data_IF_751079917399
#
_entry.id   IF_751079917399
#
_cell.length_a   1.000
_cell.length_b   1.000
_cell.length_c   1.000
_cell.angle_alpha   90.00
_cell.angle_beta   90.00
_cell.angle_gamma   90.00
#
_symmetry.space_group_name_H-M   'P 1'
#
loop_
_entity.id
_entity.type
_entity.pdbx_description
1 polymer ?
#
# COMPACT_ATOMS: atom_id res chain seq x y z
N UNK A 1 -50.32 24.74 34.45
CA UNK A 1 -49.03 24.97 34.29
C UNK A 1 -49.34 24.36 33.27
N UNK A 2 -48.12 24.84 32.13
CA UNK A 2 -48.02 24.91 30.90
C UNK A 2 -46.51 24.37 30.66
N UNK A 3 -46.15 23.77 29.33
CA UNK A 3 -45.13 23.40 28.43
C UNK A 3 -44.30 22.00 28.80
N UNK A 4 -45.00 21.07 27.81
CA UNK A 4 -44.83 19.70 27.24
C UNK A 4 -43.44 20.58 26.13
N UNK A 5 -41.99 20.10 26.95
CA UNK A 5 -41.02 20.68 25.91
C UNK A 5 -40.86 19.39 24.96
N UNK A 6 -41.40 19.96 23.86
CA UNK A 6 -40.94 19.52 21.97
C UNK A 6 -39.68 19.69 21.61
N UNK A 7 -39.15 18.64 21.78
CA UNK A 7 -37.17 19.03 20.82
C UNK A 7 -36.94 17.82 19.99
N UNK A 8 -37.65 18.09 18.72
CA UNK A 8 -37.20 17.53 17.78
C UNK A 8 -36.30 18.43 17.52
N UNK A 9 -34.91 18.22 17.93
CA UNK A 9 -33.56 18.65 17.18
C UNK A 9 -33.30 18.08 15.62
N UNK A 10 -34.16 18.58 14.64
CA UNK A 10 -33.16 17.74 13.07
C UNK A 10 -31.84 18.64 12.95
N UNK A 11 -30.88 17.82 12.95
CA UNK A 11 -29.41 17.55 12.55
C UNK A 11 -29.33 18.31 11.23
N UNK A 12 -29.36 19.70 10.93
CA UNK A 12 -29.14 19.87 9.83
C UNK A 12 -27.63 19.51 9.31
N UNK A 13 -27.89 18.72 8.49
CA UNK A 13 -26.19 18.02 7.77
C UNK A 13 -26.16 19.19 6.69
N UNK A 14 -25.05 20.10 6.95
CA UNK A 14 -24.76 20.87 6.02
C UNK A 14 -23.34 19.96 5.44
N UNK A 15 -24.08 20.24 4.23
CA UNK A 15 -23.59 19.48 3.03
C UNK A 15 -22.32 20.86 2.66
N UNK A 16 -21.10 20.92 3.29
CA UNK A 16 -19.99 21.74 3.01
C UNK A 16 -19.83 21.41 1.68
N UNK A 17 -19.78 21.67 0.64
CA UNK A 17 -19.29 21.49 -0.73
C UNK A 17 -17.99 21.85 -0.52
N UNK A 18 -17.16 21.37 -0.22
CA UNK A 18 -15.54 21.39 -0.84
C UNK A 18 -15.64 21.99 -2.15
N UNK A 19 -15.68 23.60 -2.29
CA UNK A 19 -15.37 23.85 -3.86
C UNK A 19 -13.81 23.74 -4.06
N UNK A 20 -13.43 22.86 -4.94
CA UNK A 20 -12.17 23.08 -5.32
C UNK A 20 -11.73 24.35 -5.86
N UNK A 21 -10.80 25.23 -5.32
CA UNK A 21 -10.17 26.32 -5.93
C UNK A 21 -9.57 25.49 -7.13
N UNK A 22 -9.38 26.18 -8.22
CA UNK A 22 -8.65 25.96 -9.21
C UNK A 22 -6.77 26.49 -9.03
N UNK A 23 -6.84 25.91 -8.09
CA UNK A 23 -5.27 25.90 -7.64
C UNK A 23 -4.35 24.83 -8.44
N UNK A 24 -3.13 25.09 -8.06
CA UNK A 24 -2.01 24.01 -8.98
C UNK A 24 -2.33 22.66 -8.86
N UNK A 25 -1.97 21.72 -9.48
CA UNK A 25 -2.49 20.48 -9.54
C UNK A 25 -2.04 19.69 -8.71
N UNK A 26 -2.92 18.75 -7.81
CA UNK A 26 -2.88 18.30 -6.21
C UNK A 26 -1.44 17.51 -6.66
N UNK A 27 -0.70 17.22 -5.57
CA UNK A 27 0.56 16.67 -5.41
C UNK A 27 0.76 15.51 -6.01
N UNK A 28 1.18 14.72 -6.67
CA UNK A 28 1.24 13.05 -6.98
C UNK A 28 1.34 12.33 -5.63
N UNK A 29 0.69 11.28 -5.14
CA UNK A 29 0.39 10.25 -4.57
C UNK A 29 1.75 9.24 -4.58
N UNK A 30 2.17 8.64 -3.98
CA UNK A 30 3.53 7.87 -3.77
C UNK A 30 2.53 6.71 -2.67
N UNK A 31 1.91 5.52 -2.97
CA UNK A 31 1.65 4.44 -1.86
C UNK A 31 2.72 3.66 -1.32
N UNK A 32 2.61 3.67 -0.17
CA UNK A 32 3.81 1.96 0.04
C UNK A 32 3.12 1.54 1.03
N UNK A 33 3.73 0.05 1.06
CA UNK A 33 2.71 -0.51 1.53
C UNK A 33 2.99 -2.47 1.22
N UNK A 34 3.46 -3.08 2.42
CA UNK A 34 4.00 -4.65 1.82
C UNK A 34 2.56 -5.31 0.94
N UNK A 35 2.80 -6.19 0.23
CA UNK A 35 1.08 -7.20 0.04
C UNK A 35 0.24 -7.56 1.03
N UNK A 36 -0.71 -7.48 0.82
CA UNK A 36 -1.83 -7.57 1.68
C UNK A 36 -2.01 -6.73 2.77
N UNK A 37 -1.48 -5.77 2.97
CA UNK A 37 -1.69 -4.35 3.75
C UNK A 37 -3.30 -3.98 3.45
N UNK A 38 -3.44 -4.31 2.31
CA UNK A 38 -4.84 -2.95 2.01
C UNK A 38 -4.38 -1.73 0.63
N UNK A 39 -3.28 -1.70 0.55
CA UNK A 39 -2.74 -0.57 -0.50
C UNK A 39 -3.65 -0.33 -1.61
N UNK A 40 -4.13 -1.64 -2.40
CA UNK A 40 -4.98 -1.56 -3.24
C UNK A 40 -6.56 -0.96 -3.11
N UNK A 41 -6.87 -1.08 -1.39
CA UNK A 41 -7.86 -0.55 -1.26
C UNK A 41 -7.68 1.46 -1.30
N UNK A 42 -6.80 1.52 -0.46
CA UNK A 42 -6.18 2.96 -0.01
C UNK A 42 -6.21 3.81 -1.30
N UNK A 43 -5.82 2.90 -2.55
CA UNK A 43 -5.49 3.58 -3.90
C UNK A 43 -7.08 3.77 -4.57
N UNK A 44 -8.19 2.88 -4.47
CA UNK A 44 -9.05 2.85 -4.83
C UNK A 44 -9.99 3.99 -4.21
N UNK A 45 -9.62 4.27 -2.83
CA UNK A 45 -10.49 4.85 -1.54
C UNK A 45 -10.04 6.46 -2.03
N UNK A 46 -8.75 6.88 -2.68
CA UNK A 46 -8.26 7.93 -3.15
C UNK A 46 -9.06 8.03 -3.92
N UNK A 47 -8.64 7.81 -5.14
CA UNK A 47 -9.48 7.88 -6.70
C UNK A 47 -11.03 8.19 -6.08
N UNK A 48 -11.68 7.58 -5.24
CA UNK A 48 -12.93 7.65 -5.11
C UNK A 48 -13.24 8.97 -4.09
N UNK A 49 -12.73 9.75 -3.61
CA UNK A 49 -12.96 10.85 -2.69
C UNK A 49 -11.55 12.36 -2.95
N UNK A 50 -10.93 11.93 -4.09
CA UNK A 50 -10.37 13.08 -4.56
C UNK A 50 -10.26 13.03 -6.27
N UNK A 51 -10.95 14.50 -6.78
CA UNK A 51 -10.38 14.45 -8.02
C UNK A 51 -8.87 14.05 -8.54
N UNK A 52 -9.06 14.04 -9.70
CA UNK A 52 -7.46 13.83 -10.23
C UNK A 52 -6.87 13.33 -9.56
N UNK A 53 -6.50 12.38 -8.63
CA UNK A 53 -5.52 11.82 -7.99
C UNK A 53 -4.44 10.95 -9.46
N UNK A 54 -3.05 11.03 -8.92
CA UNK A 54 -1.84 11.21 -10.02
C UNK A 54 -1.08 10.19 -8.84
N UNK A 55 -0.48 9.21 -9.87
CA UNK A 55 0.68 8.35 -9.15
C UNK A 55 1.64 9.23 -9.27
N UNK A 56 2.71 8.93 -8.47
CA UNK A 56 4.40 9.27 -8.34
C UNK A 56 5.31 8.81 -9.72
N UNK A 57 4.57 7.90 -10.25
CA UNK A 57 5.18 7.54 -11.48
C UNK A 57 4.94 8.94 -12.79
N UNK A 58 4.10 10.03 -12.59
CA UNK A 58 3.96 11.11 -13.53
C UNK A 58 5.22 11.53 -12.75
N UNK A 59 5.94 12.04 -11.81
CA UNK A 59 7.20 12.59 -11.46
C UNK A 59 8.06 12.22 -11.76
N UNK A 60 8.77 10.86 -11.96
CA UNK A 60 9.50 9.60 -12.40
C UNK A 60 9.75 9.29 -11.10
N UNK A 61 8.99 9.30 -10.21
CA UNK A 61 9.16 8.31 -9.09
C UNK A 61 8.64 7.01 -8.84
N UNK A 62 9.24 6.19 -9.60
CA UNK A 62 8.19 4.88 -9.90
C UNK A 62 8.13 3.75 -8.53
N UNK A 63 7.81 3.74 -7.69
CA UNK A 63 7.75 3.37 -6.07
C UNK A 63 6.80 1.99 -6.95
N UNK A 64 7.87 0.90 -6.63
CA UNK A 64 6.69 0.07 -6.47
C UNK A 64 6.06 -0.09 -4.96
N UNK A 65 4.59 -0.15 -4.74
CA UNK A 65 3.89 -0.14 -4.17
C UNK A 65 3.70 -1.27 -2.67
N UNK A 66 4.58 -2.30 -3.05
CA UNK A 66 4.97 -3.58 -1.92
C UNK A 66 6.63 -3.64 -1.92
N UNK A 67 7.14 -2.66 -2.38
CA UNK A 67 8.13 -2.49 -1.60
C UNK A 67 8.61 -2.60 -0.43
N UNK A 68 9.47 -2.96 0.71
CA UNK A 68 10.06 -3.05 1.88
C UNK A 68 10.61 -1.66 2.31
N UNK A 69 9.83 -1.10 3.20
CA UNK A 69 10.75 0.08 3.71
C UNK A 69 12.33 0.35 3.73
N UNK A 70 12.51 -0.81 4.08
CA UNK A 70 14.57 -1.14 4.01
C UNK A 70 14.94 -0.93 3.12
N UNK A 71 14.34 -1.54 1.95
CA UNK A 71 14.93 -1.16 0.48
C UNK A 71 14.52 -0.02 -0.12
N UNK A 72 13.50 0.65 0.11
CA UNK A 72 13.27 1.77 -0.36
C UNK A 72 14.56 2.89 0.05
N UNK A 73 14.48 2.75 2.12
CA UNK A 73 15.91 3.24 2.92
C UNK A 73 17.29 3.46 2.08
N UNK A 74 17.32 1.98 1.83
CA UNK A 74 18.61 2.14 0.74
C UNK A 74 19.12 2.92 -0.45
N UNK A 75 17.30 2.11 -1.02
CA UNK A 75 17.52 2.68 -2.88
C UNK A 75 17.70 4.30 -3.00
N UNK A 76 17.09 5.07 -1.97
CA UNK A 76 16.70 6.75 -2.02
C UNK A 76 18.14 7.51 -0.93
N UNK A 77 19.14 6.67 -0.13
CA UNK A 77 19.40 7.35 0.48
C UNK A 77 20.97 8.47 0.25
N UNK A 78 20.63 7.57 -1.74
CA UNK A 78 21.97 8.37 -2.38
C UNK A 78 20.83 9.68 -2.81
N UNK A 79 20.08 9.59 -3.03
CA UNK A 79 19.13 10.50 -3.98
C UNK A 79 17.89 11.68 -2.74
N UNK A 80 18.83 12.43 -2.66
CA UNK A 80 18.00 13.86 -0.82
C UNK A 80 17.02 14.37 -2.31
N UNK A 81 15.95 14.53 -1.80
CA UNK A 81 14.86 15.38 -2.58
C UNK A 81 13.80 15.15 -3.17
N UNK A 82 14.45 12.98 -3.53
CA UNK A 82 13.47 12.52 -4.74
C UNK A 82 12.18 12.55 -4.06
N UNK A 83 11.51 12.89 -2.95
CA UNK A 83 9.99 12.83 -2.22
C UNK A 83 9.57 14.44 -2.38
N UNK A 84 10.40 15.08 -2.83
CA UNK A 84 9.99 16.81 -2.29
C UNK A 84 8.74 17.68 -2.46
N UNK A 85 8.10 17.04 -3.80
CA UNK A 85 6.69 17.06 -4.10
C UNK A 85 5.86 16.50 -4.70
N UNK A 86 5.83 15.05 -3.35
CA UNK A 86 4.59 13.53 -3.32
C UNK A 86 4.27 13.69 -2.15
N UNK A 87 3.23 13.55 -1.96
CA UNK A 87 2.49 12.85 -0.36
C UNK A 87 2.51 11.56 -0.82
N UNK A 88 3.28 11.19 0.35
CA UNK A 88 3.61 9.71 0.53
C UNK A 88 2.48 9.11 1.61
N UNK A 89 2.13 8.11 1.50
CA UNK A 89 1.29 7.52 2.11
C UNK A 89 1.29 5.91 2.36
N UNK A 90 1.54 5.71 3.65
CA UNK A 90 2.09 4.37 3.88
C UNK A 90 1.12 3.83 4.87
N UNK A 91 0.75 1.92 4.28
CA UNK A 91 -0.01 1.49 4.41
C UNK A 91 0.53 0.43 5.49
N UNK A 92 0.13 0.50 6.71
CA UNK A 92 0.42 -0.44 7.62
C UNK A 92 -0.83 -1.45 8.30
N UNK A 93 -0.46 -2.87 8.07
CA UNK A 93 -1.49 -3.80 8.76
C UNK A 93 -0.15 -4.13 10.18
N UNK A 94 -1.76 -3.94 10.76
CA UNK A 94 -1.50 -5.44 11.85
C UNK A 94 -1.03 -6.39 11.37
N UNK A 95 0.57 -6.94 12.36
CA UNK A 95 1.43 -8.15 11.91
C UNK A 95 0.57 -9.72 11.96
N UNK A 96 -0.57 -9.69 13.06
CA UNK A 96 -1.01 -11.02 12.98
C UNK A 96 -2.16 -11.07 11.79
N UNK A 97 -2.58 -10.00 11.54
CA UNK A 97 -3.59 -10.33 10.51
C UNK A 97 -3.00 -9.98 9.07
N UNK A 98 -1.87 -9.56 8.67
CA UNK A 98 -1.23 -8.98 7.83
C UNK A 98 -0.69 -10.95 7.42
N UNK A 99 -0.24 -11.96 8.96
CA UNK A 99 -0.05 -13.11 8.37
C UNK A 99 -0.79 -14.01 7.76
N UNK A 100 -2.05 -13.41 8.32
CA UNK A 100 -3.27 -14.21 8.10
C UNK A 100 -3.83 -13.96 6.54
N UNK A 101 -3.75 -12.82 6.58
CA UNK A 101 -3.73 -12.12 5.14
C UNK A 101 -2.92 -13.11 3.92
N UNK A 102 -1.52 -12.99 4.13
CA UNK A 102 -0.73 -14.04 3.57
C UNK A 102 -1.46 -15.26 3.28
N UNK A 103 -1.47 -15.97 4.20
CA UNK A 103 -1.91 -17.05 4.12
C UNK A 103 -3.26 -17.76 3.23
N UNK A 104 -3.83 -16.99 3.50
CA UNK A 104 -5.10 -16.53 2.42
C UNK A 104 -4.81 -16.28 0.93
N UNK A 105 -3.99 -15.46 0.64
CA UNK A 105 -3.52 -15.09 -0.72
C UNK A 105 -2.59 -14.75 -0.49
N UNK A 106 -1.37 -15.80 -0.63
CA UNK A 106 -0.10 -16.09 -1.06
C UNK A 106 0.73 -15.52 -2.22
N UNK A 107 0.11 -15.42 -3.08
CA UNK A 107 0.58 -15.12 -4.41
C UNK A 107 1.55 -15.80 -4.98
N UNK A 108 2.67 -15.73 -5.48
CA UNK A 108 3.88 -16.27 -5.41
C UNK A 108 4.38 -17.15 -4.15
N UNK A 109 3.98 -17.47 -3.20
CA UNK A 109 4.34 -18.20 -2.34
C UNK A 109 3.15 -19.05 -2.02
N UNK A 110 2.51 -19.68 -2.93
CA UNK A 110 1.76 -20.46 -2.90
C UNK A 110 2.49 -21.96 -2.37
N UNK A 111 3.56 -22.11 -2.21
CA UNK A 111 4.26 -23.38 -2.06
C UNK A 111 5.05 -22.87 -0.57
N UNK A 112 4.73 -21.83 -0.51
CA UNK A 112 5.50 -22.03 0.76
C UNK A 112 4.66 -22.04 2.05
N UNK A 113 3.26 -21.29 1.77
CA UNK A 113 2.32 -21.48 2.51
C UNK A 113 1.65 -22.91 3.32
N UNK A 114 2.34 -23.80 2.46
CA UNK A 114 1.74 -25.61 2.73
C UNK A 114 2.30 -25.74 4.28
N UNK A 115 3.64 -25.48 4.60
CA UNK A 115 4.18 -25.52 5.51
C UNK A 115 3.47 -25.28 6.76
N UNK A 116 3.66 -26.61 8.00
CA UNK A 116 3.10 -26.26 9.26
C UNK A 116 3.53 -25.13 9.88
N UNK A 117 5.08 -24.30 9.62
CA UNK A 117 5.84 -23.80 10.17
C UNK A 117 5.63 -22.47 9.26
N UNK A 118 4.97 -22.38 8.39
CA UNK A 118 5.11 -21.57 6.68
C UNK A 118 5.60 -20.02 7.19
N UNK A 119 5.60 -19.59 8.40
CA UNK A 119 5.83 -18.30 8.84
C UNK A 119 6.99 -17.86 9.03
N UNK A 120 7.95 -18.83 9.62
CA UNK A 120 9.22 -18.94 10.37
C UNK A 120 9.85 -19.51 9.64
N UNK A 121 9.93 -21.05 8.35
CA UNK A 121 10.15 -21.79 8.45
C UNK A 121 11.15 -21.26 6.71
N UNK A 122 11.86 -21.79 6.34
CA UNK A 122 12.65 -21.29 4.90
C UNK A 122 11.79 -22.02 3.66
N UNK A 123 11.48 -21.57 2.69
CA UNK A 123 11.20 -22.19 1.79
C UNK A 123 11.82 -21.44 0.50
N UNK A 124 11.52 -21.90 -0.67
CA UNK A 124 11.87 -21.59 -2.42
C UNK A 124 10.58 -20.54 -3.04
N UNK A 125 10.93 -18.81 -3.18
CA UNK A 125 10.61 -18.35 -3.87
C UNK A 125 10.10 -18.81 -5.01
N UNK A 126 8.77 -19.00 -5.96
CA UNK A 126 9.80 -19.39 -7.20
C UNK A 126 9.89 -18.39 -8.19
N UNK A 127 10.47 -18.68 -9.62
CA UNK A 127 10.62 -17.82 -10.88
C UNK A 127 9.23 -17.25 -11.12
N UNK A 128 8.86 -16.02 -11.77
CA UNK A 128 7.97 -15.47 -12.55
C UNK A 128 7.19 -15.78 -13.11
N UNK A 129 5.78 -15.63 -12.86
CA UNK A 129 5.03 -17.06 -14.02
C UNK A 129 4.76 -15.70 -14.94
N UNK A 130 5.20 -14.55 -14.78
CA UNK A 130 4.72 -13.82 -15.72
C UNK A 130 5.13 -12.27 -15.60
N UNK A 131 5.63 -11.05 -16.18
CA UNK A 131 6.61 -10.11 -16.36
C UNK A 131 5.55 -9.06 -15.33
N UNK A 132 5.86 -8.82 -13.90
CA UNK A 132 5.30 -7.72 -13.08
C UNK A 132 4.61 -8.19 -12.11
N UNK A 133 4.58 -9.48 -11.21
CA UNK A 133 3.89 -10.42 -11.07
C UNK A 133 5.21 -10.31 -9.75
N UNK A 134 6.33 -10.03 -9.95
CA UNK A 134 7.74 -10.44 -9.32
C UNK A 134 7.97 -8.97 -8.12
N UNK A 135 8.46 -10.20 -7.13
CA UNK A 135 9.27 -9.19 -6.21
C UNK A 135 10.81 -9.00 -6.85
N UNK A 136 10.55 -6.67 -6.57
CA UNK A 136 10.82 -6.38 -6.49
C UNK A 136 12.13 -6.18 -5.61
N UNK A 137 13.26 -6.75 -5.82
CA UNK A 137 14.54 -6.14 -4.87
C UNK A 137 15.07 -4.67 -5.56
N UNK A 138 14.67 -3.95 -4.85
CA UNK A 138 14.66 -2.32 -5.42
C UNK A 138 13.88 -2.38 -6.94
N UNK A 139 14.36 -1.83 -7.87
CA UNK A 139 13.46 -1.33 -9.18
C UNK A 139 13.70 -2.53 -9.97
N UNK A 140 14.16 -3.95 -9.54
CA UNK A 140 14.51 -5.05 -10.28
C UNK A 140 13.84 -5.96 -9.95
N UNK A 141 12.72 -6.62 -10.67
CA UNK A 141 12.01 -7.75 -10.76
C UNK A 141 13.33 -9.10 -10.80
N UNK A 142 13.47 -10.13 -9.81
CA UNK A 142 13.95 -11.24 -9.83
C UNK A 142 13.32 -12.25 -11.03
N UNK A 143 14.26 -12.80 -11.76
CA UNK A 143 14.08 -13.62 -12.65
C UNK A 143 14.37 -15.31 -12.89
N UNK A 144 14.56 -15.73 -11.83
CA UNK A 144 14.56 -16.81 -11.15
C UNK A 144 13.99 -17.28 -9.58
N UNK A 145 14.09 -18.81 -9.04
CA UNK A 145 13.61 -19.13 -8.30
C UNK A 145 14.72 -18.93 -7.08
N UNK A 146 14.35 -18.43 -6.14
CA UNK A 146 15.80 -18.52 -4.68
C UNK A 146 15.21 -19.16 -3.12
N UNK A 147 16.15 -19.08 -2.77
CA UNK A 147 15.53 -19.17 -1.23
C UNK A 147 15.29 -18.28 -0.28
N UNK A 148 14.25 -18.45 0.58
CA UNK A 148 14.14 -17.34 1.82
C UNK A 148 13.72 -17.70 3.14
N UNK A 149 14.30 -17.22 4.02
CA UNK A 149 14.85 -17.85 5.48
C UNK A 149 13.25 -17.81 6.18
N UNK A 150 12.36 -16.88 5.38
CA UNK A 150 10.56 -16.49 6.06
C UNK A 150 9.86 -15.97 5.15
N UNK A 151 8.87 -15.97 5.61
CA UNK A 151 8.03 -14.65 4.79
C UNK A 151 8.22 -13.41 4.73
N UNK A 152 9.15 -12.82 5.75
CA UNK A 152 9.59 -11.67 6.28
C UNK A 152 11.04 -11.09 5.58
N UNK A 153 11.30 -12.79 4.64
CA UNK A 153 12.36 -12.23 4.04
C UNK A 153 12.18 -12.06 2.47
N UNK A 154 11.27 -11.93 2.37
CA UNK A 154 10.22 -11.61 1.11
C UNK A 154 9.79 -9.71 1.30
N UNK A 155 8.33 -10.14 1.95
CA UNK A 155 7.99 -8.62 2.15
C UNK A 155 8.45 -7.92 3.37
#
# INVERSE_FOLDING_TARGET
AAGLLDRTATAAVGTSQLTEASGPPSPPVAILGLFNTGTNLLWKLLEKNFACVRSSDVVGLPLWKHAKPTDLIDFYKSKPGAFKDVVTVAMIRDPLSWVQSLRKSPYDLKGCVKNAHWATAGCQFPAPSSPGSSFQRGLAAHTHAFPVSNIESVW
#
